data_IF_017492182915
#
_entry.id   IF_017492182915
#
_cell.length_a   1.000
_cell.length_b   1.000
_cell.length_c   1.000
_cell.angle_alpha   90.00
_cell.angle_beta   90.00
_cell.angle_gamma   90.00
#
_symmetry.space_group_name_H-M   'P 1'
#
loop_
_entity.id
_entity.type
_entity.pdbx_description
1 polymer ?
#
# COMPACT_ATOMS: atom_id res chain seq x y z
N UNK A 1 -13.99 3.55 -14.52
CA UNK A 1 -14.55 2.58 -14.25
C UNK A 1 -13.79 1.64 -13.27
N UNK A 2 -13.02 1.69 -12.79
CA UNK A 2 -12.41 1.25 -11.43
C UNK A 2 -12.49 1.65 -10.47
N UNK A 3 -12.38 3.16 -10.22
CA UNK A 3 -12.58 3.83 -9.17
C UNK A 3 -14.03 3.83 -9.27
N UNK A 4 -15.27 3.88 -9.80
CA UNK A 4 -16.48 4.04 -9.74
C UNK A 4 -16.85 2.39 -8.74
N UNK A 5 -16.02 1.71 -9.38
CA UNK A 5 -16.29 -0.12 -8.64
C UNK A 5 -15.75 0.39 -7.08
N UNK A 6 -14.70 0.73 -7.40
CA UNK A 6 -14.03 0.79 -5.65
C UNK A 6 -14.97 1.83 -4.65
N UNK A 7 -15.16 2.84 -4.90
CA UNK A 7 -15.57 3.78 -4.29
C UNK A 7 -17.55 3.15 -4.47
N UNK A 8 -18.19 2.66 -4.97
CA UNK A 8 -19.29 2.02 -4.76
C UNK A 8 -19.07 0.95 -3.95
N UNK A 9 -17.99 0.01 -3.59
CA UNK A 9 -18.15 -1.20 -2.80
C UNK A 9 -17.87 -0.35 -1.55
N UNK A 10 -16.94 0.76 -0.89
CA UNK A 10 -17.38 1.64 -0.09
C UNK A 10 -18.41 2.33 0.44
N UNK A 11 -19.20 3.56 -0.65
CA UNK A 11 -20.07 4.28 -0.40
C UNK A 11 -21.02 4.44 -1.11
N UNK A 12 -21.45 3.19 -1.89
CA UNK A 12 -22.65 2.87 -2.57
C UNK A 12 -22.30 3.73 -4.28
N UNK A 13 -23.77 3.87 -4.89
CA UNK A 13 -24.01 4.12 -6.71
C UNK A 13 -23.21 5.19 -6.52
N UNK A 14 -23.79 6.38 -5.72
CA UNK A 14 -24.03 7.67 -5.82
C UNK A 14 -22.38 7.90 -5.39
N UNK A 15 -22.09 7.44 -4.48
CA UNK A 15 -20.41 8.43 -4.48
C UNK A 15 -19.45 7.57 -5.55
N UNK A 16 -19.35 6.01 -5.62
CA UNK A 16 -18.92 5.96 -7.12
C UNK A 16 -18.95 6.76 -8.46
N UNK A 17 -20.08 7.28 -8.68
CA UNK A 17 -20.50 8.24 -9.72
C UNK A 17 -19.83 9.63 -9.38
N UNK A 18 -19.44 9.94 -8.47
CA UNK A 18 -18.97 11.52 -8.04
C UNK A 18 -17.61 11.27 -8.26
N UNK A 19 -17.10 10.11 -7.42
CA UNK A 19 -15.76 10.31 -7.45
C UNK A 19 -15.19 9.99 -8.84
N UNK A 20 -15.88 8.99 -9.81
CA UNK A 20 -15.84 8.74 -10.96
C UNK A 20 -15.61 9.86 -11.96
N UNK A 21 -16.67 10.75 -11.59
CA UNK A 21 -16.58 12.28 -12.40
C UNK A 21 -15.71 13.23 -11.95
N UNK A 22 -14.92 13.40 -10.64
CA UNK A 22 -14.24 13.86 -9.79
C UNK A 22 -12.83 13.78 -10.75
N UNK A 23 -12.45 12.12 -10.53
CA UNK A 23 -10.91 12.07 -11.42
C UNK A 23 -11.42 11.64 -12.72
N UNK A 24 -12.02 11.88 -13.21
CA UNK A 24 -11.98 12.02 -14.56
C UNK A 24 -11.49 13.78 -15.13
N UNK A 25 -12.22 14.87 -14.21
CA UNK A 25 -12.44 15.61 -14.70
C UNK A 25 -10.83 16.31 -13.54
N UNK A 26 -9.93 15.42 -13.59
CA UNK A 26 -8.76 15.76 -12.13
C UNK A 26 -7.82 16.21 -13.47
N UNK A 27 -7.22 18.20 -13.13
CA UNK A 27 -6.24 18.02 -14.03
C UNK A 27 -4.76 17.51 -14.37
N UNK A 28 -4.46 16.67 -13.04
CA UNK A 28 -3.26 15.81 -13.06
C UNK A 28 -3.32 14.61 -13.49
N UNK A 29 -4.41 13.64 -13.79
CA UNK A 29 -4.99 12.82 -14.29
C UNK A 29 -5.50 13.09 -15.93
N UNK A 30 -5.96 13.86 -16.31
CA UNK A 30 -5.86 14.35 -17.57
C UNK A 30 -3.95 15.09 -18.09
N UNK A 31 -3.55 15.63 -17.23
CA UNK A 31 -1.78 15.59 -17.51
C UNK A 31 -1.04 14.45 -18.10
N UNK A 32 -0.92 13.62 -16.55
CA UNK A 32 -0.53 12.53 -16.57
C UNK A 32 -0.81 11.04 -17.55
N UNK A 33 -2.34 11.70 -18.38
CA UNK A 33 -2.18 10.46 -18.73
C UNK A 33 -2.71 10.58 -20.16
N UNK A 34 -2.25 11.77 -21.13
CA UNK A 34 -2.84 12.37 -22.16
C UNK A 34 -1.08 11.78 -23.09
N UNK A 35 -1.94 11.39 -24.63
CA UNK A 35 -1.17 11.01 -25.52
C UNK A 35 0.44 11.67 -25.81
N UNK A 36 1.76 10.59 -25.33
CA UNK A 36 2.50 10.98 -25.51
C UNK A 36 3.67 11.84 -24.13
N UNK A 37 2.69 11.74 -23.52
CA UNK A 37 3.23 11.51 -21.75
C UNK A 37 2.86 10.48 -21.15
N UNK A 38 2.84 8.93 -22.03
CA UNK A 38 2.38 8.32 -21.41
C UNK A 38 3.84 7.28 -20.41
N UNK A 39 3.87 7.84 -18.94
CA UNK A 39 4.80 6.96 -18.37
C UNK A 39 4.57 5.71 -17.19
N UNK A 40 4.57 5.06 -16.51
CA UNK A 40 4.67 4.18 -15.98
C UNK A 40 3.34 4.17 -14.48
N UNK A 41 3.25 5.83 -13.88
CA UNK A 41 2.63 5.85 -13.43
C UNK A 41 0.93 5.63 -13.93
N UNK A 42 0.43 5.98 -14.71
CA UNK A 42 -1.29 5.33 -14.80
C UNK A 42 -1.21 4.20 -14.62
N UNK A 43 0.19 3.41 -15.30
CA UNK A 43 -0.40 1.76 -15.60
C UNK A 43 -0.49 1.36 -14.02
N UNK A 44 0.68 1.89 -12.79
CA UNK A 44 0.76 1.54 -11.55
C UNK A 44 -0.61 1.85 -10.80
N UNK A 45 -1.20 3.17 -11.28
CA UNK A 45 -2.17 3.53 -10.66
C UNK A 45 -3.71 2.25 -11.11
N UNK A 46 -3.66 2.49 -12.26
CA UNK A 46 -4.54 1.15 -12.44
C UNK A 46 -4.24 -0.18 -11.83
N UNK A 47 -3.10 -0.99 -11.71
CA UNK A 47 -2.95 -1.62 -10.88
C UNK A 47 -3.05 -2.05 -9.60
N UNK A 48 -2.95 -0.41 -9.11
CA UNK A 48 -2.81 -0.56 -6.97
C UNK A 48 -4.53 -0.36 -7.03
N UNK A 49 -5.14 0.25 -7.77
CA UNK A 49 -6.39 1.09 -8.03
C UNK A 49 -7.70 -0.34 -7.97
N UNK A 50 -7.01 -1.14 -8.68
CA UNK A 50 -8.10 -2.68 -9.16
C UNK A 50 -7.15 -3.57 -8.28
N UNK A 51 -5.98 -3.56 -7.17
CA UNK A 51 -5.90 -4.38 -6.12
C UNK A 51 -6.43 -4.02 -4.82
N UNK A 52 -6.76 -2.81 -4.76
CA UNK A 52 -7.47 -2.57 -3.48
C UNK A 52 -9.02 -2.53 -3.39
N UNK A 53 -9.54 -2.51 -4.96
CA UNK A 53 -10.94 -2.95 -5.27
C UNK A 53 -11.31 -4.53 -4.99
N UNK A 54 -10.03 -5.23 -5.73
CA UNK A 54 -10.58 -6.67 -5.17
C UNK A 54 -10.55 -7.27 -3.82
N UNK A 55 -9.46 -6.47 -3.12
CA UNK A 55 -8.93 -7.09 -1.74
C UNK A 55 -10.40 -6.54 -0.99
N UNK A 56 -11.16 -5.38 -1.21
CA UNK A 56 -12.18 -4.70 -0.93
C UNK A 56 -13.81 -5.81 -0.76
N UNK A 57 -13.61 -5.68 -2.22
CA UNK A 57 -14.40 -6.90 -2.63
C UNK A 57 -14.68 -8.20 -2.62
N UNK A 58 -13.21 -8.78 -1.90
CA UNK A 58 -13.01 -10.00 -1.79
C UNK A 58 -13.55 -10.11 -0.04
N UNK A 59 -12.82 -9.03 0.89
CA UNK A 59 -13.72 -9.50 2.20
C UNK A 59 -14.95 -9.47 1.93
N UNK A 60 -15.95 -8.53 1.29
CA UNK A 60 -17.11 -8.41 1.69
C UNK A 60 -17.75 -9.26 0.90
N UNK A 61 -17.16 -10.62 -0.10
CA UNK A 61 -18.09 -11.32 -1.18
C UNK A 61 -18.00 -12.55 0.29
N UNK A 62 -19.56 -13.44 0.28
CA UNK A 62 -20.23 -14.12 1.15
C UNK A 62 -19.41 -15.45 0.47
N UNK A 63 -19.25 -15.81 -0.97
CA UNK A 63 -18.90 -16.79 -1.34
C UNK A 63 -17.12 -16.96 -1.30
N UNK A 64 -16.65 -17.96 -0.25
CA UNK A 64 -15.28 -18.30 0.35
C UNK A 64 -14.51 -18.56 -0.77
N UNK A 65 -14.37 -19.37 -1.96
CA UNK A 65 -13.64 -19.48 -3.25
C UNK A 65 -13.53 -18.02 -4.05
N UNK A 66 -14.50 -17.34 -4.18
CA UNK A 66 -14.47 -16.17 -4.60
C UNK A 66 -13.86 -14.83 -4.11
N UNK A 67 -13.95 -15.41 -2.83
CA UNK A 67 -13.06 -14.18 -1.63
C UNK A 67 -11.65 -13.93 -1.72
N UNK A 68 -11.24 -15.67 -2.04
CA UNK A 68 -9.79 -16.01 -2.08
C UNK A 68 -9.56 -16.28 -3.17
N UNK A 69 -10.18 -16.46 -4.15
CA UNK A 69 -10.03 -15.97 -5.57
C UNK A 69 -9.57 -14.07 -5.87
N UNK A 70 -10.32 -13.15 -5.18
CA UNK A 70 -10.25 -11.80 -5.34
C UNK A 70 -8.73 -11.63 -4.63
N UNK A 71 -9.01 -11.93 -3.27
CA UNK A 71 -7.48 -11.41 -2.60
C UNK A 71 -6.05 -12.08 -3.30
N UNK A 72 -6.23 -13.30 -3.83
CA UNK A 72 -4.93 -13.46 -4.14
C UNK A 72 -4.45 -12.53 -5.48
N UNK A 73 -5.79 -12.53 -6.47
CA UNK A 73 -5.37 -11.42 -7.86
C UNK A 73 -4.78 -10.24 -7.26
N UNK A 74 -5.64 -9.28 -6.04
CA UNK A 74 -5.16 -7.74 -5.55
C UNK A 74 -4.04 -8.40 -5.19
N UNK A 75 -3.53 -9.43 -4.31
CA UNK A 75 -1.91 -9.45 -4.56
C UNK A 75 -0.75 -9.38 -5.18
N UNK A 76 -1.34 -10.37 -6.47
CA UNK A 76 -0.84 -10.51 -7.91
C UNK A 76 -0.72 -8.85 -8.58
N UNK A 77 -1.94 -8.29 -8.69
CA UNK A 77 -1.81 -7.19 -8.82
C UNK A 77 -1.29 -5.96 -7.94
N UNK A 78 -0.97 -6.31 -7.19
CA UNK A 78 -0.35 -4.77 -6.02
C UNK A 78 0.95 -5.19 -6.58
N UNK A 79 1.60 -6.49 -6.73
CA UNK A 79 3.24 -6.85 -7.37
C UNK A 79 3.43 -6.08 -8.74
N UNK A 80 2.45 -6.22 -9.45
CA UNK A 80 2.65 -5.69 -10.91
C UNK A 80 2.69 -4.43 -10.73
N UNK A 81 1.87 -3.78 -10.19
CA UNK A 81 1.70 -2.08 -9.95
C UNK A 81 3.14 -1.76 -9.33
N UNK A 82 3.85 -2.60 -8.41
CA UNK A 82 4.96 -2.35 -7.58
C UNK A 82 6.00 -2.30 -8.63
N UNK A 83 5.87 -3.36 -9.51
CA UNK A 83 6.75 -3.50 -10.42
C UNK A 83 6.82 -2.38 -11.70
N UNK A 84 5.83 -2.11 -11.74
CA UNK A 84 5.04 -0.70 -12.74
C UNK A 84 5.68 0.78 -12.56
N UNK A 85 5.59 0.76 -10.90
CA UNK A 85 5.88 2.35 -10.58
C UNK A 85 6.31 2.21 -9.14
N UNK A 86 7.18 2.84 -8.59
CA UNK A 86 7.39 2.63 -7.48
C UNK A 86 6.36 3.26 -6.60
N UNK A 87 5.41 4.55 -6.97
CA UNK A 87 4.48 5.64 -6.44
C UNK A 87 3.36 4.09 -5.30
N UNK A 88 3.28 3.21 -5.79
CA UNK A 88 2.50 2.04 -5.48
C UNK A 88 2.82 1.80 -3.92
N UNK A 89 3.81 1.92 -3.52
CA UNK A 89 4.02 2.07 -1.91
C UNK A 89 2.96 3.32 -1.77
N UNK A 90 2.32 3.80 -1.73
CA UNK A 90 1.16 4.65 -0.95
C UNK A 90 0.36 4.01 -1.32
N UNK A 91 0.19 2.67 -1.88
CA UNK A 91 -0.92 1.88 -1.71
C UNK A 91 -1.26 0.52 -0.50
N UNK A 92 0.48 0.09 -0.49
CA UNK A 92 1.39 -0.18 0.49
C UNK A 92 1.03 0.18 2.23
N UNK A 93 1.40 0.85 2.35
CA UNK A 93 0.94 1.56 3.39
C UNK A 93 -0.48 1.73 3.95
N UNK A 94 -1.15 2.33 3.19
CA UNK A 94 -3.23 1.77 3.78
C UNK A 94 -3.56 0.55 4.21
N UNK A 95 -3.04 -0.28 3.47
CA UNK A 95 -3.38 -1.48 3.32
C UNK A 95 -2.78 -2.26 4.44
N UNK A 96 -1.75 -2.15 4.45
CA UNK A 96 -0.78 -2.44 5.74
C UNK A 96 -1.40 -1.78 7.11
N UNK A 97 -1.93 -0.44 7.38
CA UNK A 97 -2.71 0.05 8.47
C UNK A 97 -4.13 -0.53 8.57
N UNK A 98 -4.95 -0.64 7.56
CA UNK A 98 -6.18 -1.35 7.06
C UNK A 98 -5.86 -3.00 8.47
N UNK A 99 -4.56 -3.65 7.84
CA UNK A 99 -4.58 -5.23 8.57
C UNK A 99 -3.68 -5.18 10.21
N UNK A 100 -3.67 -3.70 10.32
CA UNK A 100 -3.28 -4.00 11.27
C UNK A 100 -4.82 -2.83 12.37
N UNK A 101 -5.55 -2.68 11.86
CA UNK A 101 -6.67 -2.02 12.45
C UNK A 101 -7.94 -3.57 12.29
N UNK A 102 -7.95 -4.37 11.41
CA UNK A 102 -8.74 -5.09 11.58
C UNK A 102 -8.90 -6.32 12.47
N UNK A 103 -7.93 -6.50 13.53
CA UNK A 103 -8.59 -7.14 15.06
C UNK A 103 -9.41 -6.22 15.27
N UNK A 104 -9.19 -5.20 15.88
CA UNK A 104 -9.89 -4.47 16.35
C UNK A 104 -11.97 -4.56 15.87
N UNK A 105 -11.43 -4.21 14.54
CA UNK A 105 -12.91 -3.77 14.24
C UNK A 105 -14.05 -4.99 13.67
N UNK A 106 -13.20 -6.47 14.02
CA UNK A 106 -14.22 -7.69 13.53
C UNK A 106 -13.60 -8.37 14.41
N UNK A 107 -14.84 -9.44 14.62
CA UNK A 107 -14.57 -10.59 15.95
C UNK A 107 -14.30 -12.07 15.32
N UNK A 108 -14.49 -11.97 14.28
CA UNK A 108 -13.65 -13.00 13.19
C UNK A 108 -12.68 -13.53 12.84
N UNK A 109 -11.65 -13.72 13.78
CA UNK A 109 -10.31 -13.97 13.56
C UNK A 109 -9.86 -14.69 12.32
N UNK A 110 -10.56 -15.87 12.02
CA UNK A 110 -10.14 -17.06 10.89
C UNK A 110 -10.42 -16.35 10.08
N UNK A 111 -11.26 -15.64 9.47
CA UNK A 111 -11.40 -14.64 8.13
C UNK A 111 -10.32 -14.10 7.94
N UNK A 112 -10.39 -12.99 8.89
CA UNK A 112 -8.88 -11.71 9.12
C UNK A 112 -7.87 -12.33 8.92
N UNK A 113 -7.26 -13.41 9.70
CA UNK A 113 -5.86 -14.29 9.44
C UNK A 113 -5.99 -14.49 7.75
N UNK A 114 -7.02 -15.30 7.30
CA UNK A 114 -6.77 -16.03 6.09
C UNK A 114 -6.28 -14.57 5.16
N UNK A 115 -7.16 -13.78 5.21
CA UNK A 115 -7.11 -13.13 4.13
C UNK A 115 -5.90 -12.32 3.84
N UNK A 116 -5.11 -11.41 5.09
CA UNK A 116 -4.15 -10.83 5.40
C UNK A 116 -3.18 -11.39 5.04
N UNK A 117 -2.95 -12.88 5.42
CA UNK A 117 -1.93 -13.86 5.59
C UNK A 117 -1.80 -14.22 3.68
N UNK A 118 -2.74 -14.43 3.33
CA UNK A 118 -3.03 -15.02 1.22
C UNK A 118 -2.55 -13.87 1.24
N UNK A 119 -3.16 -12.36 1.10
CA UNK A 119 -2.84 -10.80 0.42
C UNK A 119 -1.26 -11.14 0.44
N UNK A 120 -0.92 -10.98 1.85
CA UNK A 120 0.76 -10.67 2.18
C UNK A 120 1.69 -11.94 1.57
N UNK A 121 1.31 -12.97 1.58
CA UNK A 121 2.16 -14.36 0.85
C UNK A 121 2.18 -14.04 -0.68
N UNK A 122 0.93 -13.89 -1.62
CA UNK A 122 0.93 -14.11 -2.53
C UNK A 122 1.48 -12.67 -3.08
N UNK A 123 1.71 -11.51 -2.46
CA UNK A 123 2.13 -10.24 -2.43
C UNK A 123 3.48 -10.41 -2.91
N UNK A 124 4.27 -10.78 -1.58
CA UNK A 124 5.71 -11.31 -1.38
C UNK A 124 6.08 -11.88 -2.50
N UNK A 125 5.58 -12.91 -2.78
CA UNK A 125 6.12 -14.13 -3.73
C UNK A 125 6.10 -13.85 -4.76
N UNK A 126 5.15 -13.06 -5.31
CA UNK A 126 5.01 -12.25 -6.83
C UNK A 126 6.04 -11.19 -7.10
N UNK A 127 6.59 -10.59 -5.81
CA UNK A 127 7.24 -9.60 -5.92
C UNK A 127 8.59 -9.91 -5.61
N UNK A 128 8.87 -11.02 -5.12
CA UNK A 128 9.98 -11.97 -4.87
C UNK A 128 10.57 -12.64 -6.51
N UNK A 129 9.34 -12.98 -7.34
CA UNK A 129 9.47 -13.92 -7.87
C UNK A 129 9.69 -12.67 -9.24
N UNK A 130 9.51 -11.47 -9.17
CA UNK A 130 10.25 -10.63 -10.45
C UNK A 130 11.40 -10.26 -10.33
N UNK A 131 12.07 -10.04 -8.79
CA UNK A 131 13.09 -10.05 -8.92
C UNK A 131 14.31 -10.91 -9.10
N UNK A 132 13.67 -12.11 -8.87
CA UNK A 132 14.33 -13.61 -9.21
C UNK A 132 14.26 -13.64 -10.77
N UNK A 133 13.63 -13.17 -11.50
CA UNK A 133 13.59 -13.21 -12.43
C UNK A 133 14.37 -12.10 -13.76
N UNK A 134 14.25 -10.84 -12.61
CA UNK A 134 15.43 -10.32 -13.04
C UNK A 134 16.95 -10.24 -13.16
N UNK A 135 17.21 -10.77 -11.96
CA UNK A 135 18.56 -11.46 -11.47
C UNK A 135 18.75 -12.88 -12.55
N UNK A 136 18.22 -13.60 -13.29
CA UNK A 136 18.65 -14.08 -14.11
C UNK A 136 18.48 -13.76 -15.26
N UNK A 137 18.62 -12.58 -15.67
CA UNK A 137 18.92 -11.59 -16.98
C UNK A 137 17.56 -11.44 -17.86
N UNK A 138 16.25 -11.59 -17.54
CA UNK A 138 15.19 -11.26 -17.91
C UNK A 138 14.46 -9.59 -17.93
N UNK A 139 14.30 -9.46 -18.75
CA UNK A 139 14.30 -7.68 -19.17
C UNK A 139 13.04 -7.35 -18.01
N UNK A 140 12.91 -7.72 -17.13
CA UNK A 140 11.67 -7.18 -16.18
C UNK A 140 12.57 -5.99 -15.37
N UNK A 141 11.67 -4.88 -15.23
CA UNK A 141 11.92 -3.90 -14.94
C UNK A 141 11.42 -3.67 -13.38
N UNK A 142 12.52 -4.03 -11.98
CA UNK A 142 11.39 -3.80 -10.76
C UNK A 142 11.42 -2.18 -10.14
N UNK A 143 11.44 -1.38 -10.29
CA UNK A 143 10.95 0.01 -10.29
C UNK A 143 12.44 0.60 -9.10
N UNK A 144 13.08 -0.61 -9.40
CA UNK A 144 14.92 0.06 -8.77
C UNK A 144 14.87 -0.44 -7.03
N UNK A 145 13.50 -1.18 -6.99
CA UNK A 145 13.22 -1.70 -4.94
C UNK A 145 13.67 -3.44 -5.09
N UNK A 146 14.59 -3.33 -4.35
CA UNK A 146 14.28 -4.80 -3.69
C UNK A 146 13.19 -4.73 -2.66
N UNK A 147 11.94 -5.61 -2.94
CA UNK A 147 10.77 -5.55 -1.49
C UNK A 147 11.28 -6.12 -0.79
N UNK A 148 12.06 -6.97 -0.26
CA UNK A 148 13.18 -7.14 0.86
C UNK A 148 13.71 -6.23 1.81
N UNK A 149 14.05 -5.65 1.23
CA UNK A 149 14.61 -4.19 1.81
C UNK A 149 14.06 -3.22 2.06
N UNK A 150 12.92 -3.02 0.83
CA UNK A 150 12.14 -1.58 0.84
C UNK A 150 11.12 -1.56 2.52
N UNK A 151 11.23 -0.39 2.90
CA UNK A 151 10.61 -0.14 4.36
C UNK A 151 9.17 -0.47 3.79
N UNK A 152 8.22 -0.25 2.66
CA UNK A 152 6.90 -0.85 2.37
C UNK A 152 6.90 -2.36 2.52
N UNK A 153 7.68 -3.19 2.05
CA UNK A 153 7.53 -4.61 2.19
C UNK A 153 7.88 -4.98 3.72
N UNK A 154 8.88 -4.44 4.44
CA UNK A 154 9.16 -4.94 5.82
C UNK A 154 8.12 -4.22 6.73
N UNK A 155 7.00 -3.12 6.11
CA UNK A 155 5.97 -2.61 7.10
C UNK A 155 4.71 -3.66 6.80
N UNK A 156 4.64 -3.92 5.34
CA UNK A 156 2.95 -5.13 5.36
C UNK A 156 3.37 -6.26 5.81
N UNK A 157 4.48 -6.99 6.10
CA UNK A 157 4.94 -7.85 6.78
C UNK A 157 4.78 -8.03 8.21
N UNK A 158 5.33 -7.06 8.56
CA UNK A 158 5.60 -6.45 9.79
C UNK A 158 3.78 -6.44 10.72
N UNK A 159 2.93 -5.78 9.86
CA UNK A 159 1.58 -5.61 9.92
C UNK A 159 0.55 -6.77 9.83
N UNK A 160 1.21 -8.10 9.03
CA UNK A 160 0.68 -9.24 9.05
C UNK A 160 1.01 -9.87 10.22
N UNK A 161 2.35 -9.59 10.38
CA UNK A 161 3.11 -10.59 11.67
C UNK A 161 2.32 -9.94 12.92
N UNK A 162 2.04 -8.80 13.48
CA UNK A 162 1.54 -8.36 14.47
C UNK A 162 -0.16 -8.58 14.50
N UNK A 163 -0.87 -8.97 13.11
CA UNK A 163 -1.97 -9.34 13.55
C UNK A 163 -2.21 -10.84 13.98
N UNK A 164 -1.71 -11.67 13.12
CA UNK A 164 -1.40 -12.71 13.29
C UNK A 164 -0.87 -13.36 14.94
N UNK A 165 0.19 -12.63 15.24
CA UNK A 165 0.41 -13.06 16.65
C UNK A 165 -0.63 -12.16 17.80
N UNK A 166 -0.90 -11.34 17.31
CA UNK A 166 -2.10 -10.46 18.08
C UNK A 166 -3.31 -11.10 18.55
N UNK A 167 -3.83 -11.87 17.48
CA UNK A 167 -5.07 -12.84 17.07
C UNK A 167 -4.72 -14.33 17.93
N UNK A 168 -3.49 -14.51 18.04
CA UNK A 168 -2.73 -15.59 18.47
C UNK A 168 -2.91 -15.65 20.02
N UNK A 169 -2.52 -14.59 20.67
CA UNK A 169 -2.24 -14.41 21.95
C UNK A 169 -3.81 -13.76 22.13
N UNK A 170 -4.94 -13.17 21.59
CA UNK A 170 -6.22 -13.31 22.11
C UNK A 170 -6.55 -14.37 22.15
N UNK A 171 -6.61 -15.46 21.19
CA UNK A 171 -7.01 -16.86 21.23
C UNK A 171 -6.49 -17.56 22.94
N UNK A 172 -4.98 -17.44 23.03
CA UNK A 172 -4.91 -18.40 24.24
C UNK A 172 -5.16 -17.60 25.36
N UNK A 173 -5.09 -16.46 25.76
CA UNK A 173 -5.11 -15.45 26.86
C UNK A 173 -6.45 -15.09 26.63
N UNK A 174 -7.78 -15.58 27.48
CA UNK A 174 -9.29 -15.35 27.01
C UNK A 174 -9.23 -13.91 27.67
N UNK A 175 -8.35 -13.48 28.56
CA UNK A 175 -8.79 -12.22 28.94
C UNK A 175 -8.26 -11.07 28.78
N UNK A 176 -7.60 -11.40 27.47
CA UNK A 176 -6.61 -9.78 26.57
C UNK A 176 -7.71 -8.85 26.21
N UNK A 177 -7.98 -8.24 27.35
CA UNK A 177 -8.60 -7.18 26.93
C UNK A 177 -8.33 -5.85 25.33
N UNK A 178 -9.40 -5.12 24.83
CA UNK A 178 -8.43 -3.78 23.60
C UNK A 178 -7.28 -3.43 24.12
N UNK A 179 -7.38 -2.96 25.92
CA UNK A 179 -6.37 -2.71 26.29
C UNK A 179 -5.02 -3.16 26.06
N UNK A 180 -5.12 -4.63 26.10
CA UNK A 180 -3.57 -5.12 25.63
C UNK A 180 -3.38 -4.99 24.45
N UNK A 181 -4.68 -5.26 23.86
CA UNK A 181 -4.02 -5.07 21.95
C UNK A 181 -2.90 -3.63 21.77
N UNK A 182 -3.71 -2.47 22.33
CA UNK A 182 -3.19 -1.30 22.18
C UNK A 182 -1.49 -1.45 23.21
N UNK A 183 -1.50 -1.83 24.04
CA UNK A 183 -0.13 -2.11 25.20
C UNK A 183 0.42 -2.80 23.57
N UNK A 184 0.04 -3.93 23.13
CA UNK A 184 1.32 -4.47 22.07
C UNK A 184 1.57 -4.12 20.92
N UNK A 185 0.71 -3.10 20.32
CA UNK A 185 0.66 -2.30 19.25
C UNK A 185 1.79 -1.13 19.91
N UNK A 186 1.95 -0.74 20.75
CA UNK A 186 2.50 0.20 21.46
C UNK A 186 4.26 -0.35 21.82
N UNK A 187 4.54 -1.47 21.89
CA UNK A 187 5.87 -2.38 21.91
C UNK A 187 6.04 -2.46 20.75
N UNK A 188 5.31 -3.02 20.04
CA UNK A 188 5.82 -3.00 18.33
C UNK A 188 5.80 -1.83 17.95
N UNK A 189 5.55 -1.03 17.84
CA UNK A 189 5.61 0.62 17.35
C UNK A 189 7.61 0.78 17.50
N UNK A 190 7.66 0.56 18.88
CA UNK A 190 8.76 1.07 20.20
C UNK A 190 10.25 -0.03 19.41
N UNK A 191 9.65 -1.25 19.18
CA UNK A 191 10.59 -1.93 18.83
C UNK A 191 11.15 -1.69 17.46
N UNK A 192 10.15 -1.27 16.58
CA UNK A 192 10.28 -0.72 14.92
C UNK A 192 11.22 0.38 14.94
N UNK A 193 11.19 1.54 16.08
CA UNK A 193 11.65 2.58 16.22
C UNK A 193 13.28 1.92 16.55
N UNK A 194 13.39 1.55 17.55
CA UNK A 194 14.18 0.94 18.10
C UNK A 194 15.17 0.60 16.87
N UNK A 195 14.85 -1.13 16.03
CA UNK A 195 15.64 -1.44 14.94
C UNK A 195 15.71 -0.18 13.95
N UNK A 196 15.09 0.14 13.73
CA UNK A 196 15.10 1.37 12.73
C UNK A 196 16.31 2.46 12.81
N UNK A 197 16.57 2.74 14.37
CA UNK A 197 17.51 3.89 14.75
C UNK A 197 18.67 2.90 14.72
N UNK A 198 18.86 1.52 15.31
CA UNK A 198 19.94 1.00 15.45
C UNK A 198 21.00 0.79 13.83
N UNK A 199 20.27 1.30 13.05
CA UNK A 199 20.92 0.87 11.64
C UNK A 199 20.68 -0.10 10.97
N UNK A 200 20.50 -1.00 11.33
CA UNK A 200 20.31 -2.72 10.91
C UNK A 200 19.35 -2.20 9.14
N UNK A 201 18.76 -1.18 9.52
CA UNK A 201 17.68 -1.35 8.25
C UNK A 201 17.45 0.25 7.74
N UNK A 202 18.09 -0.17 6.45
CA UNK A 202 18.18 1.28 5.54
C UNK A 202 17.14 1.98 5.84
N UNK A 203 16.82 3.04 5.88
CA UNK A 203 15.93 3.81 5.95
C UNK A 203 15.55 4.09 4.36
N UNK A 204 14.66 3.82 4.05
CA UNK A 204 14.56 4.86 2.34
C UNK A 204 15.06 6.56 2.53
N UNK A 205 15.80 6.38 1.42
CA UNK A 205 16.39 8.01 1.30
C UNK A 205 14.98 9.00 1.32
N UNK A 206 15.33 10.03 2.21
CA UNK A 206 14.98 11.08 2.53
C UNK A 206 13.58 11.45 1.74
N UNK A 207 13.69 11.16 0.47
CA UNK A 207 12.79 11.47 -1.25
C UNK A 207 11.07 11.41 -0.56
N UNK A 208 11.42 10.34 0.25
CA UNK A 208 9.74 10.26 0.51
C UNK A 208 8.95 11.10 2.18
N UNK A 209 10.45 11.29 2.68
CA UNK A 209 10.06 12.33 3.92
C UNK A 209 9.82 13.54 3.32
N UNK A 210 10.38 14.05 2.47
CA UNK A 210 10.25 15.17 1.48
C UNK A 210 8.63 15.65 1.07
N UNK A 211 8.22 14.69 0.78
CA UNK A 211 6.76 14.59 0.37
C UNK A 211 6.01 14.55 1.23
N UNK A 212 5.94 14.02 2.51
CA UNK A 212 5.28 13.28 3.68
C UNK A 212 5.60 14.96 4.73
N UNK A 213 6.51 15.90 4.55
CA UNK A 213 7.14 17.19 5.16
C UNK A 213 6.92 18.51 4.36
N UNK A 214 6.61 18.86 4.33
CA UNK A 214 6.71 20.05 3.21
C UNK A 214 7.47 20.94 4.17
N UNK A 215 7.64 21.26 5.15
CA UNK A 215 9.02 21.77 5.90
C UNK A 215 10.17 21.69 5.99
N UNK A 216 10.26 20.33 5.58
CA UNK A 216 11.74 19.64 5.35
C UNK A 216 12.26 20.57 3.83
N UNK A 217 13.25 21.18 4.20
CA UNK A 217 14.09 21.67 2.86
C UNK A 217 15.02 20.86 3.14
N UNK A 218 14.96 20.29 1.69
CA UNK A 218 16.54 19.34 1.40
C UNK A 218 17.47 20.48 1.12
N UNK A 219 18.61 20.34 1.24
CA UNK A 219 19.81 20.93 0.73
C UNK A 219 20.71 20.05 -0.36
N UNK A 220 19.72 18.61 -0.99
CA UNK A 220 20.54 18.06 -1.91
C UNK A 220 20.00 18.26 -3.43
N UNK A 221 20.68 18.82 -4.29
CA UNK A 221 20.65 19.56 -5.43
C UNK A 221 19.90 18.45 -6.33
N UNK A 222 20.10 17.01 -6.12
CA UNK A 222 19.73 15.92 -6.72
C UNK A 222 18.46 15.94 -6.69
N UNK A 223 18.02 16.23 -5.54
CA UNK A 223 16.24 16.03 -4.84
C UNK A 223 15.61 17.22 -5.26
N UNK A 224 16.01 18.06 -5.47
CA UNK A 224 15.59 19.44 -5.86
C UNK A 224 15.27 19.66 -7.65
N UNK A 225 16.31 18.83 -8.07
CA UNK A 225 16.46 18.81 -9.92
C UNK A 225 15.03 18.52 -10.42
N UNK A 226 14.80 16.92 -9.88
CA UNK A 226 13.93 16.48 -9.94
C UNK A 226 12.03 16.68 -9.57
N UNK A 227 11.53 17.75 -10.44
CA UNK A 227 10.11 18.12 -9.91
C UNK A 227 9.15 17.02 -9.24
N UNK A 228 9.61 16.26 -9.17
CA UNK A 228 8.39 14.72 -8.70
C UNK A 228 8.78 14.68 -6.95
N UNK A 229 10.09 15.13 -6.59
CA UNK A 229 10.75 15.07 -5.42
C UNK A 229 10.85 16.48 -4.73
N UNK A 230 10.66 17.40 -5.48
CA UNK A 230 10.60 18.35 -4.67
C UNK A 230 9.62 19.06 -3.78
N UNK A 231 9.82 19.60 -3.02
CA UNK A 231 8.42 20.01 -1.87
C UNK A 231 7.46 21.04 -2.65
N UNK A 232 6.38 20.17 -3.12
CA UNK A 232 4.76 21.21 -3.25
C UNK A 232 4.95 22.57 -3.00
N UNK A 233 5.37 23.38 -3.57
CA UNK A 233 4.64 24.94 -3.10
C UNK A 233 3.44 25.08 -2.55
N UNK A 234 2.69 25.91 -1.64
CA UNK A 234 1.78 26.86 -1.57
C UNK A 234 1.05 26.73 -2.84
N UNK A 235 1.28 27.62 -3.89
CA UNK A 235 0.93 28.26 -4.94
C UNK A 235 0.58 27.03 -5.90
N UNK A 236 1.61 25.63 -6.37
CA UNK A 236 1.33 24.84 -6.93
C UNK A 236 0.00 23.90 -6.32
N UNK A 237 -0.01 23.73 -4.89
CA UNK A 237 -0.27 23.06 -4.60
C UNK A 237 -2.09 23.61 -4.55
N UNK A 238 -1.82 25.06 -4.25
CA UNK A 238 -3.55 25.76 -4.73
C UNK A 238 -3.57 25.59 -6.00
N UNK A 239 -3.19 25.24 -7.29
CA UNK A 239 -3.61 25.31 -8.77
C UNK A 239 -3.81 24.34 -9.01
N UNK A 240 -3.42 22.73 -8.25
CA UNK A 240 -3.77 21.60 -8.61
C UNK A 240 -4.79 21.48 -7.63
N UNK A 241 -5.28 21.68 -7.18
CA UNK A 241 -6.33 21.34 -5.44
C UNK A 241 -7.48 22.83 -5.70
N UNK A 242 -7.53 22.99 -6.13
CA UNK A 242 -8.31 24.63 -6.17
C UNK A 242 -9.70 24.07 -7.73
#
# INVERSE_FOLDING_TARGET
IIIFALVRTIGGTTAGLFASLFFAVSPIIIMRGSIGWFKSEPLGLFYGLLAVYLLLSGIKSDKGKVSIAKIVGAGILLSFGLASWGGIQFFIIPIGLFFLALPFLRKDNRFIIWTSVIFTSVFVLVSILFELLKAIGLPVETGGFTFISSLSGLFIIGCTGFLVVYVIIRKMLKKVQLRGGFVLLGSAIVAGIAIASSGMINLPSFRYLNAANPLLITTDMLTDSVSEHATTTIDISFYFFS
#
